data_IF_114785530762
#
_entry.id   IF_114785530762
#
_cell.length_a   1.000
_cell.length_b   1.000
_cell.length_c   1.000
_cell.angle_alpha   90.00
_cell.angle_beta   90.00
_cell.angle_gamma   90.00
#
_symmetry.space_group_name_H-M   'P 1'
#
loop_
_entity.id
_entity.type
_entity.pdbx_description
1 polymer ?
#
# COMPACT_ATOMS: atom_id res chain seq x y z
N UNK A 1 8.24 21.84 -4.11
CA UNK A 1 7.79 20.47 -4.40
C UNK A 1 6.30 20.69 -4.32
N UNK A 2 5.23 20.12 -5.12
CA UNK A 2 3.89 20.10 -5.17
C UNK A 2 3.96 19.20 -4.21
N UNK A 3 3.07 19.01 -2.75
CA UNK A 3 2.81 18.36 -1.93
C UNK A 3 2.16 16.63 -2.71
N UNK A 4 2.17 15.54 -2.40
CA UNK A 4 1.09 14.44 -3.35
C UNK A 4 -0.17 15.11 -3.12
N UNK A 5 -0.89 15.50 -1.87
CA UNK A 5 -2.35 15.77 -1.82
C UNK A 5 -2.76 16.69 -2.79
N UNK A 6 -1.61 17.96 -2.78
CA UNK A 6 -1.94 18.52 -3.76
C UNK A 6 -2.21 17.74 -5.64
N UNK A 7 -1.24 16.86 -5.41
CA UNK A 7 -0.98 16.37 -7.18
C UNK A 7 -2.35 15.59 -7.13
N UNK A 8 -2.65 15.22 -6.05
CA UNK A 8 -4.32 14.37 -6.65
C UNK A 8 -5.20 15.49 -6.92
N UNK A 9 -5.45 16.70 -6.36
CA UNK A 9 -6.61 17.84 -6.62
C UNK A 9 -5.76 18.27 -8.25
N UNK A 10 -4.81 18.23 -8.42
CA UNK A 10 -4.77 18.44 -9.91
C UNK A 10 -4.32 17.89 -10.91
N UNK A 11 -4.83 16.37 -10.61
CA UNK A 11 -4.61 15.45 -11.96
C UNK A 11 -6.49 15.20 -12.23
N UNK A 12 -7.02 14.75 -13.37
CA UNK A 12 -8.02 13.73 -14.07
C UNK A 12 -8.23 12.54 -13.44
N UNK A 13 -6.93 11.77 -13.49
CA UNK A 13 -6.80 10.65 -13.06
C UNK A 13 -6.07 9.89 -11.51
N UNK A 14 -6.66 8.61 -11.32
CA UNK A 14 -5.42 8.11 -9.94
C UNK A 14 -4.08 8.41 -10.28
N UNK A 15 -3.37 8.73 -9.19
CA UNK A 15 -1.78 8.54 -9.06
C UNK A 15 -1.87 7.19 -9.19
N UNK A 16 -0.85 6.84 -9.87
CA UNK A 16 -0.33 5.01 -9.90
C UNK A 16 1.27 4.92 -8.89
N UNK A 17 0.98 4.25 -8.05
CA UNK A 17 1.70 3.87 -7.08
C UNK A 17 2.39 2.36 -7.20
N UNK A 18 4.19 2.72 -7.70
CA UNK A 18 4.48 1.61 -7.94
C UNK A 18 4.97 0.37 -6.70
N UNK A 19 4.89 -0.79 -6.60
CA UNK A 19 5.35 -1.46 -5.34
C UNK A 19 6.58 -1.63 -5.73
N UNK A 20 7.97 -1.69 -4.64
CA UNK A 20 8.76 -1.89 -4.43
C UNK A 20 8.95 -2.92 -3.21
N UNK A 21 8.92 -3.87 -2.94
CA UNK A 21 9.06 -5.27 -2.52
C UNK A 21 10.68 -5.36 -1.84
N UNK A 22 11.09 -5.13 -1.00
CA UNK A 22 12.33 -5.27 -0.41
C UNK A 22 11.97 -6.80 0.34
N UNK A 23 11.59 -7.92 0.19
CA UNK A 23 11.46 -9.30 0.79
C UNK A 23 12.44 -10.27 -0.04
N UNK A 24 12.84 -11.00 0.56
CA UNK A 24 13.69 -12.46 -0.39
C UNK A 24 12.51 -13.16 -0.94
N UNK A 25 10.94 -13.26 -0.13
CA UNK A 25 9.95 -13.90 -0.68
C UNK A 25 9.41 -13.13 -1.63
N UNK A 26 9.46 -12.18 -2.48
CA UNK A 26 8.30 -11.66 -3.40
C UNK A 26 8.14 -12.29 -4.59
N UNK A 27 7.02 -12.93 -4.23
CA UNK A 27 6.40 -13.46 -5.79
C UNK A 27 6.41 -12.86 -6.96
N UNK A 28 6.12 -11.54 -7.26
CA UNK A 28 6.25 -10.61 -8.14
C UNK A 28 7.31 -10.28 -8.76
N UNK A 29 8.42 -10.15 -8.21
CA UNK A 29 9.53 -9.85 -8.68
C UNK A 29 10.95 -11.12 -8.43
N UNK A 30 10.56 -12.20 -7.69
CA UNK A 30 11.55 -13.35 -7.96
C UNK A 30 12.70 -13.55 -7.22
N UNK A 31 12.36 -12.32 -6.43
CA UNK A 31 13.85 -12.06 -5.29
C UNK A 31 14.98 -11.35 -6.44
N UNK A 32 14.58 -10.93 -7.34
CA UNK A 32 15.53 -10.23 -8.26
C UNK A 32 16.23 -8.61 -7.30
N UNK A 33 15.96 -8.17 -6.89
CA UNK A 33 16.15 -7.64 -5.57
C UNK A 33 17.32 -7.80 -4.44
N UNK A 34 17.79 -8.99 -4.89
CA UNK A 34 18.48 -9.40 -3.86
C UNK A 34 19.52 -10.13 -4.25
N UNK A 35 21.15 -10.26 -3.85
CA UNK A 35 22.32 -11.09 -4.61
C UNK A 35 22.52 -11.50 -3.00
N UNK A 36 23.18 -12.55 -2.71
CA UNK A 36 24.12 -13.30 -1.64
C UNK A 36 22.92 -13.31 -0.40
N UNK A 37 21.52 -13.14 -0.41
CA UNK A 37 20.71 -13.08 0.69
C UNK A 37 20.94 -11.22 1.55
N UNK A 38 21.00 -10.22 0.32
CA UNK A 38 21.26 -8.54 0.58
C UNK A 38 20.59 -8.25 -0.47
N UNK A 39 19.74 -7.05 -0.02
CA UNK A 39 19.38 -6.16 -1.00
C UNK A 39 20.65 -5.60 -1.71
N UNK A 40 20.32 -5.62 -3.23
CA UNK A 40 20.85 -5.36 -4.27
C UNK A 40 20.33 -4.04 -4.64
N UNK A 41 21.19 -2.52 -4.02
CA UNK A 41 20.93 -1.46 -4.04
C UNK A 41 21.02 -1.19 -6.16
N UNK A 42 21.51 -1.52 -6.70
CA UNK A 42 21.58 -1.26 -8.28
C UNK A 42 20.52 -1.85 -8.40
N UNK A 43 19.84 -3.00 -8.37
CA UNK A 43 19.01 -3.95 -8.91
C UNK A 43 17.57 -2.88 -8.61
N UNK A 44 17.79 -2.61 -7.37
CA UNK A 44 16.57 -1.51 -7.00
C UNK A 44 16.67 -0.35 -7.68
N UNK A 45 17.71 0.80 -8.00
CA UNK A 45 17.90 1.77 -8.65
C UNK A 45 17.13 2.12 -10.26
N UNK A 46 17.65 0.38 -10.58
CA UNK A 46 17.03 -0.02 -11.84
C UNK A 46 15.65 -0.32 -11.83
N UNK A 47 15.06 -1.12 -11.32
CA UNK A 47 13.52 -1.37 -11.27
C UNK A 47 12.96 -0.10 -10.96
N UNK A 48 13.64 1.30 -9.87
CA UNK A 48 12.92 1.99 -9.46
C UNK A 48 12.67 3.40 -10.85
N UNK A 49 13.97 3.00 -11.98
CA UNK A 49 13.56 3.91 -13.16
C UNK A 49 12.62 3.09 -13.77
N UNK A 50 12.69 1.99 -14.04
CA UNK A 50 11.95 1.43 -15.09
C UNK A 50 10.09 1.77 -14.61
N UNK A 51 9.71 1.74 -13.46
CA UNK A 51 8.54 2.12 -12.87
C UNK A 51 8.31 3.72 -13.58
N UNK A 52 9.32 4.75 -13.31
CA UNK A 52 9.43 5.87 -13.36
C UNK A 52 9.31 6.07 -14.64
N UNK A 53 10.01 5.80 -15.71
CA UNK A 53 9.83 5.79 -17.13
C UNK A 53 8.44 4.96 -17.53
N UNK A 54 7.95 3.85 -16.84
CA UNK A 54 6.43 3.35 -17.06
C UNK A 54 5.70 4.37 -16.91
N UNK A 55 5.59 5.44 -15.90
CA UNK A 55 5.01 6.45 -15.70
C UNK A 55 4.16 6.38 -14.17
N UNK A 56 4.98 5.86 -13.19
CA UNK A 56 4.55 5.62 -11.87
C UNK A 56 4.71 7.62 -11.25
N UNK A 57 3.62 7.93 -10.31
CA UNK A 57 3.48 9.28 -9.84
C UNK A 57 3.93 8.93 -8.35
N UNK A 58 4.32 7.77 -7.94
CA UNK A 58 5.27 7.82 -6.79
C UNK A 58 5.58 6.33 -6.46
N UNK A 59 6.29 5.71 -5.59
CA UNK A 59 6.89 4.68 -5.57
C UNK A 59 6.94 4.44 -4.18
N UNK A 60 6.29 2.97 -3.59
CA UNK A 60 6.02 2.55 -2.73
C UNK A 60 6.87 1.50 -1.76
N UNK A 61 7.53 1.63 -0.70
CA UNK A 61 9.16 0.79 -0.65
C UNK A 61 8.31 0.15 0.56
N UNK A 62 8.16 -1.81 0.60
CA UNK A 62 7.52 -2.14 1.70
C UNK A 62 9.10 -3.57 1.99
N UNK A 63 9.61 -3.52 3.30
CA UNK A 63 10.77 -4.08 3.93
C UNK A 63 10.22 -5.34 4.60
N UNK A 64 8.02 -5.40 4.94
CA UNK A 64 7.88 -6.37 5.66
C UNK A 64 7.02 -7.73 4.29
N UNK A 65 6.51 -8.49 4.34
CA UNK A 65 6.15 -9.19 3.99
C UNK A 65 4.05 -9.30 4.40
N UNK A 66 3.37 -8.82 3.34
CA UNK A 66 2.35 -8.73 4.32
C UNK A 66 0.91 -10.16 3.56
N UNK A 67 1.82 -11.14 3.16
CA UNK A 67 1.16 -11.71 2.64
C UNK A 67 0.77 -13.05 3.37
N UNK A 68 -0.66 -13.37 3.09
CA UNK A 68 -1.32 -14.69 3.83
C UNK A 68 -0.11 -15.97 3.83
N UNK A 69 0.34 -15.84 5.63
CA UNK A 69 1.72 -16.87 6.09
C UNK A 69 2.75 -16.46 6.09
N UNK A 70 3.02 -15.29 5.86
CA UNK A 70 4.03 -14.50 6.02
C UNK A 70 4.73 -14.90 7.60
N UNK A 71 5.93 -14.88 8.05
CA UNK A 71 6.47 -14.61 8.83
C UNK A 71 6.69 -13.28 9.14
N UNK A 72 6.81 -13.17 10.63
CA UNK A 72 7.06 -11.45 11.19
C UNK A 72 7.94 -10.85 11.27
N UNK A 73 8.08 -9.90 10.46
CA UNK A 73 10.11 -9.63 10.28
C UNK A 73 10.13 -9.16 11.80
N UNK A 74 11.09 -8.76 12.14
CA UNK A 74 11.93 -8.25 13.14
C UNK A 74 12.25 -6.68 12.61
N UNK A 75 11.70 -5.89 13.65
CA UNK A 75 12.34 -4.40 13.35
C UNK A 75 13.86 -4.19 12.80
N UNK A 76 15.06 -4.63 13.58
CA UNK A 76 15.86 -4.85 12.97
C UNK A 76 15.95 -5.08 11.52
N UNK A 77 16.04 -6.04 11.05
CA UNK A 77 15.81 -6.62 9.43
C UNK A 77 14.89 -5.36 8.53
N UNK A 78 13.65 -5.11 8.97
CA UNK A 78 12.75 -3.94 8.22
C UNK A 78 13.52 -2.96 8.37
N UNK A 79 14.31 -2.32 9.14
CA UNK A 79 14.98 -1.24 9.56
C UNK A 79 15.96 -1.30 8.22
N UNK A 80 16.96 -2.46 8.11
CA UNK A 80 17.87 -2.68 7.91
C UNK A 80 17.78 -2.71 6.00
N UNK A 81 16.26 -3.07 5.66
CA UNK A 81 16.17 -3.29 4.13
C UNK A 81 15.54 -1.99 3.85
N UNK A 82 14.76 -1.27 4.06
CA UNK A 82 13.93 -0.24 3.64
C UNK A 82 14.63 1.12 3.80
N UNK A 83 15.95 1.41 5.10
CA UNK A 83 16.19 2.87 5.18
C UNK A 83 17.73 2.72 3.95
N UNK A 84 18.26 2.12 3.60
CA UNK A 84 19.30 2.37 2.98
C UNK A 84 18.92 2.33 1.40
N UNK A 85 17.65 2.02 1.03
CA UNK A 85 16.79 1.93 -0.34
C UNK A 85 16.10 3.30 -0.29
N UNK A 86 15.42 3.97 0.62
CA UNK A 86 14.95 5.00 0.92
C UNK A 86 16.05 6.08 0.87
N UNK A 87 16.68 6.07 1.12
CA UNK A 87 18.30 6.94 1.09
C UNK A 87 19.19 6.91 -0.49
N UNK A 88 18.91 5.42 -1.11
CA UNK A 88 19.64 6.09 -2.52
C UNK A 88 18.43 6.02 -3.38
N UNK A 89 17.20 5.95 -3.08
CA UNK A 89 15.66 6.54 -3.85
C UNK A 89 15.99 7.94 -4.15
N UNK A 90 16.03 8.54 -2.75
CA UNK A 90 15.78 10.12 -2.56
C UNK A 90 16.81 10.97 -3.44
N UNK A 91 18.49 10.16 -2.71
CA UNK A 91 19.43 10.67 -3.72
C UNK A 91 19.39 11.19 -5.42
N UNK A 92 18.58 10.07 -5.64
CA UNK A 92 18.84 9.80 -7.05
C UNK A 92 17.55 10.24 -8.04
N UNK A 93 16.71 10.28 -7.38
CA UNK A 93 15.18 10.69 -8.16
C UNK A 93 14.28 11.51 -7.45
N UNK A 94 13.66 12.32 -7.96
CA UNK A 94 12.64 13.77 -7.69
C UNK A 94 11.54 12.84 -7.86
N UNK A 95 11.11 12.05 -7.30
CA UNK A 95 9.96 10.91 -6.99
C UNK A 95 9.23 11.12 -5.51
N UNK A 96 7.74 11.20 -5.13
CA UNK A 96 7.69 10.66 -4.14
C UNK A 96 7.89 9.63 -3.78
N UNK A 97 7.76 9.12 -2.28
CA UNK A 97 8.22 7.85 -1.86
C UNK A 97 7.37 7.66 -0.45
N UNK A 98 6.91 6.75 -0.89
CA UNK A 98 5.90 5.99 0.18
C UNK A 98 6.22 4.66 1.00
N UNK A 99 6.26 5.06 1.91
CA UNK A 99 6.97 3.66 3.33
C UNK A 99 5.86 2.29 4.01
N UNK A 100 6.18 2.00 2.95
CA UNK A 100 4.84 0.47 3.53
C UNK A 100 5.43 -0.22 4.95
N UNK A 101 5.10 0.46 6.01
CA UNK A 101 5.17 -0.10 7.73
C UNK A 101 4.16 0.21 8.45
N UNK A 102 4.15 -0.77 9.38
CA UNK A 102 3.47 -0.60 10.71
C UNK A 102 4.50 -0.49 12.18
N UNK A 103 5.20 -0.37 11.83
CA UNK A 103 6.51 -0.05 13.07
C UNK A 103 6.61 1.23 13.08
N UNK A 104 6.45 1.62 14.47
CA UNK A 104 6.17 3.40 14.66
C UNK A 104 8.22 3.90 14.46
N UNK A 105 8.96 2.71 14.89
CA UNK A 105 10.55 3.22 14.33
C UNK A 105 10.40 3.47 13.20
N UNK A 106 10.08 2.36 12.68
CA UNK A 106 10.78 2.57 10.68
C UNK A 106 9.74 4.34 10.34
N UNK A 107 8.46 3.95 10.63
CA UNK A 107 8.14 5.55 10.40
C UNK A 107 8.82 6.69 10.72
N UNK A 108 9.16 7.02 12.37
CA UNK A 108 9.69 7.97 12.69
C UNK A 108 10.92 8.36 12.12
N UNK A 109 11.85 6.79 11.47
CA UNK A 109 13.01 7.02 10.50
C UNK A 109 12.66 7.29 9.00
N UNK A 110 12.10 6.93 8.61
CA UNK A 110 11.48 7.10 7.10
C UNK A 110 10.43 8.81 6.69
N UNK A 111 10.51 9.58 8.09
CA UNK A 111 10.11 10.45 7.83
C UNK A 111 10.89 11.59 8.06
N UNK A 112 12.06 11.58 8.95
CA UNK A 112 13.44 12.04 8.78
C UNK A 112 14.34 11.86 7.85
N UNK A 113 13.89 11.00 6.98
CA UNK A 113 14.91 10.49 5.60
C UNK A 113 14.04 11.31 4.44
N UNK A 114 12.65 12.16 4.92
CA UNK A 114 12.36 12.35 3.67
C UNK A 114 11.78 11.68 2.99
N UNK A 115 10.72 10.64 3.59
CA UNK A 115 9.51 9.63 2.72
C UNK A 115 8.35 11.14 2.86
N UNK A 116 7.34 10.87 1.71
CA UNK A 116 6.90 11.69 1.02
C UNK A 116 5.15 10.76 1.71
N UNK A 117 4.67 9.97 2.11
CA UNK A 117 3.65 9.34 2.65
C UNK A 117 4.02 8.28 3.21
N UNK A 118 3.13 7.72 4.25
CA UNK A 118 2.96 6.59 5.38
C UNK A 118 2.31 5.40 4.75
N UNK A 119 2.34 4.16 4.94
CA UNK A 119 1.02 3.22 4.18
C UNK A 119 1.09 2.13 4.96
N UNK A 120 0.17 2.30 5.97
CA UNK A 120 0.23 1.26 7.06
C UNK A 120 -0.99 0.23 6.95
N UNK A 121 -0.69 -0.84 6.60
CA UNK A 121 -1.82 -1.88 6.66
C UNK A 121 -2.65 -2.21 7.66
N UNK A 122 -2.01 -1.67 8.51
CA UNK A 122 -2.56 -2.15 10.58
C UNK A 122 -3.15 -0.70 10.88
N UNK A 123 -3.29 0.58 10.00
CA UNK A 123 -4.09 1.49 10.22
C UNK A 123 -3.50 2.10 11.33
N UNK A 124 -2.08 2.07 11.49
CA UNK A 124 -1.62 2.78 13.00
C UNK A 124 -2.50 2.16 13.85
N UNK A 125 -2.83 0.88 13.93
CA UNK A 125 -3.28 0.22 15.22
C UNK A 125 -2.20 -0.60 16.12
N UNK A 126 -0.64 -0.21 15.82
CA UNK A 126 0.13 -0.73 16.57
C UNK A 126 0.40 0.57 17.81
N UNK A 127 1.15 0.01 18.33
CA UNK A 127 1.34 1.11 19.80
C UNK A 127 2.61 1.79 19.11
N UNK A 128 2.40 3.77 19.45
CA UNK A 128 3.02 4.37 18.98
C UNK A 128 3.54 5.10 17.55
N UNK A 129 2.33 4.43 16.90
CA UNK A 129 2.31 3.84 15.08
C UNK A 129 1.24 6.06 14.87
N UNK A 130 0.27 5.87 16.09
CA UNK A 130 -0.64 6.76 16.07
C UNK A 130 0.10 8.55 16.31
N UNK A 131 0.97 8.28 17.49
CA UNK A 131 1.66 9.48 17.83
C UNK A 131 2.96 9.95 17.02
N UNK A 132 3.92 9.17 16.32
CA UNK A 132 4.37 9.29 15.23
C UNK A 132 3.88 9.51 14.22
N UNK A 133 2.41 8.99 13.75
CA UNK A 133 1.95 9.59 12.58
C UNK A 133 1.15 11.17 12.60
N UNK A 134 0.81 11.99 14.12
CA UNK A 134 0.25 12.90 13.98
C UNK A 134 1.56 14.06 14.08
N UNK A 135 2.38 13.36 14.76
CA UNK A 135 3.51 14.61 14.92
C UNK A 135 4.10 14.57 13.57
N UNK A 136 3.89 13.59 12.38
CA UNK A 136 4.52 14.43 11.31
C UNK A 136 3.61 15.30 10.08
N UNK A 137 3.77 15.50 9.13
CA UNK A 137 2.56 16.44 8.01
C UNK A 137 2.51 15.55 7.41
N UNK A 138 2.59 14.09 6.84
CA UNK A 138 2.73 13.21 5.77
C UNK A 138 1.03 13.13 5.62
N UNK A 139 1.23 12.66 4.74
CA UNK A 139 -0.11 11.98 4.29
C UNK A 139 -0.09 10.41 4.95
N UNK A 140 -1.36 9.76 5.14
CA UNK A 140 -1.25 8.31 5.80
C UNK A 140 -2.36 7.68 5.39
N UNK A 141 -2.33 6.53 4.83
CA UNK A 141 -2.78 4.97 4.60
C UNK A 141 -3.51 4.99 5.19
N UNK A 142 -4.92 4.42 5.35
CA UNK A 142 -5.25 3.73 6.67
C UNK A 142 -5.74 2.01 5.45
N UNK A 143 -5.29 1.45 5.80
CA UNK A 143 -5.92 -0.02 5.20
C UNK A 143 -6.82 -0.52 5.92
N UNK A 144 -7.96 -1.16 5.92
CA UNK A 144 -8.63 -2.85 6.62
C UNK A 144 -7.84 -3.91 6.44
N UNK A 145 -7.50 -4.55 7.39
CA UNK A 145 -6.92 -6.10 7.52
C UNK A 145 -8.18 -6.77 8.70
N UNK A 146 -8.26 -7.77 8.52
CA UNK A 146 -8.83 -8.31 9.65
C UNK A 146 -7.77 -9.89 9.79
N UNK A 147 -7.61 -9.46 11.09
CA UNK A 147 -6.29 -9.86 11.93
C UNK A 147 -4.95 -10.09 11.02
N UNK A 148 -4.31 -10.80 12.19
CA UNK A 148 -2.47 -10.61 11.66
C UNK A 148 -2.06 -11.56 10.06
N UNK A 149 -1.34 -11.33 9.38
CA UNK A 149 -1.21 -11.82 8.03
C UNK A 149 -1.27 -13.02 8.10
N UNK A 150 -0.47 -13.18 9.41
CA UNK A 150 -0.47 -15.22 9.18
C UNK A 150 -1.77 -15.81 9.17
N UNK A 151 -2.43 -15.60 9.79
CA UNK A 151 -3.96 -16.35 10.28
C UNK A 151 -4.78 -15.76 9.56
N UNK A 152 -4.89 -14.15 8.60
CA UNK A 152 -6.10 -13.66 8.60
C UNK A 152 -6.85 -14.01 7.40
N UNK A 153 -6.45 -15.69 6.60
CA UNK A 153 -7.03 -16.25 5.29
C UNK A 153 -8.01 -17.75 5.86
N UNK A 154 -7.29 -17.83 6.55
CA UNK A 154 -7.86 -19.62 7.86
C UNK A 154 -9.45 -19.26 8.28
N UNK A 155 -10.29 -18.22 8.36
CA UNK A 155 -11.76 -18.12 8.14
C UNK A 155 -12.56 -16.37 8.35
N UNK A 156 -11.81 -15.95 7.59
CA UNK A 156 -12.49 -14.37 7.86
C UNK A 156 -13.96 -14.41 7.65
N UNK A 157 -15.09 -13.94 8.68
CA UNK A 157 -16.00 -13.60 8.55
C UNK A 157 -16.34 -12.55 8.98
N UNK A 158 -17.22 -12.14 8.33
CA UNK A 158 -18.60 -10.65 7.95
C UNK A 158 -19.66 -11.00 8.09
N UNK A 159 -20.67 -10.48 8.85
CA UNK A 159 -22.12 -10.38 8.91
C UNK A 159 -21.96 -9.29 7.06
N UNK A 160 -21.29 -8.37 6.91
CA UNK A 160 -21.67 -7.83 5.89
C UNK A 160 -20.05 -6.71 5.43
N UNK A 161 -19.32 -7.50 4.88
CA UNK A 161 -17.93 -6.78 4.88
C UNK A 161 -17.66 -5.56 4.24
N UNK A 162 -18.89 -4.86 2.91
CA UNK A 162 -18.74 -3.42 3.33
C UNK A 162 -19.38 -2.91 3.93
N UNK A 163 -20.15 -2.96 5.04
CA UNK A 163 -20.60 -1.91 5.72
C UNK A 163 -19.08 -2.10 7.36
N UNK A 164 -19.24 -3.34 7.25
CA UNK A 164 -17.46 -3.44 8.67
C UNK A 164 -16.27 -3.05 8.07
N UNK A 165 -15.94 -3.21 6.99
CA UNK A 165 -14.86 -2.12 6.46
C UNK A 165 -14.72 -0.65 6.39
N UNK A 166 -15.94 -0.16 6.25
CA UNK A 166 -16.51 1.40 6.69
C UNK A 166 -16.47 1.52 7.62
N UNK A 167 -16.74 1.03 8.69
CA UNK A 167 -17.19 1.18 9.83
C UNK A 167 -15.82 1.23 11.12
N UNK A 168 -14.87 0.24 10.39
CA UNK A 168 -13.51 0.10 10.49
C UNK A 168 -12.38 1.27 10.43
N UNK A 169 -12.80 1.88 8.55
CA UNK A 169 -12.25 2.71 8.25
C UNK A 169 -12.33 4.12 9.06
N UNK A 170 -14.03 4.47 8.94
CA UNK A 170 -14.22 5.43 9.76
C UNK A 170 -13.71 5.74 11.74
N UNK A 171 -14.16 4.55 12.29
CA UNK A 171 -13.13 4.24 13.83
C UNK A 171 -11.59 4.68 13.53
N UNK A 172 -11.04 4.00 12.52
CA UNK A 172 -9.74 4.53 12.17
C UNK A 172 -9.36 6.09 12.54
N UNK A 173 -10.37 6.93 11.48
CA UNK A 173 -10.46 8.18 11.07
C UNK A 173 -10.16 8.96 12.07
N UNK A 174 -11.60 8.87 13.03
CA UNK A 174 -12.02 8.81 14.74
C UNK A 174 -10.85 9.38 15.35
N UNK A 175 -10.15 7.88 15.75
CA UNK A 175 -8.96 8.14 16.34
C UNK A 175 -7.75 8.65 15.54
N UNK A 176 -7.53 8.86 14.40
CA UNK A 176 -6.60 10.34 13.91
C UNK A 176 -6.99 11.43 14.11
N UNK A 177 -8.04 11.76 13.92
CA UNK A 177 -8.44 13.33 14.37
C UNK A 177 -8.30 13.36 15.98
N UNK A 178 -8.68 12.46 16.76
CA UNK A 178 -9.22 12.69 18.20
C UNK A 178 -7.21 13.05 18.73
N UNK A 179 -6.23 12.06 17.65
CA UNK A 179 -4.64 12.35 18.31
C UNK A 179 -4.45 13.63 17.54
N UNK A 180 -4.99 14.70 17.00
CA UNK A 180 -4.36 15.59 16.48
C UNK A 180 -4.26 15.77 14.90
N UNK A 181 -4.39 14.69 13.93
CA UNK A 181 -4.02 14.73 12.65
C UNK A 181 -5.32 14.61 11.27
N UNK A 182 -4.90 15.86 11.05
CA UNK A 182 -5.88 16.34 9.98
C UNK A 182 -6.14 15.35 9.07
N UNK A 183 -7.96 15.17 9.30
CA UNK A 183 -8.31 14.27 7.92
C UNK A 183 -8.27 14.61 6.64
N UNK A 184 -7.45 15.77 6.08
CA UNK A 184 -7.11 15.75 5.20
C UNK A 184 -6.08 15.47 4.67
N UNK A 185 -5.59 14.79 5.62
CA UNK A 185 -4.00 14.18 5.55
C UNK A 185 -4.14 12.25 5.12
N UNK A 186 -5.39 11.58 5.34
CA UNK A 186 -5.97 10.72 5.02
C UNK A 186 -6.32 10.27 4.21
N UNK A 187 -5.95 8.84 3.34
CA UNK A 187 -6.20 8.05 2.51
C UNK A 187 -6.86 6.52 3.22
N UNK A 188 -7.92 5.98 2.33
CA UNK A 188 -8.30 5.08 2.88
C UNK A 188 -7.98 3.79 1.25
N UNK A 189 -7.82 2.75 2.12
CA UNK A 189 -7.65 1.86 1.42
C UNK A 189 -8.54 0.33 1.90
N UNK A 190 -9.58 -0.25 1.40
CA UNK A 190 -10.25 -1.07 1.69
C UNK A 190 -10.24 -2.98 1.90
N UNK A 191 -8.09 -2.75 1.47
CA UNK A 191 -7.20 -4.23 1.96
C UNK A 191 -8.08 -5.26 1.19
N UNK A 192 -8.14 -5.22 -0.10
CA UNK A 192 -8.64 -6.06 -0.88
C UNK A 192 -7.45 -7.33 -0.46
N UNK A 193 -7.98 -8.39 -0.19
CA UNK A 193 -6.97 -9.94 -0.05
C UNK A 193 -6.37 -10.17 1.21
N UNK A 194 -6.87 -9.20 1.93
CA UNK A 194 -6.50 -8.75 3.74
C UNK A 194 -7.60 -9.84 4.46
N UNK A 195 -7.62 -10.84 4.77
CA UNK A 195 -8.75 -11.45 5.28
C UNK A 195 -10.27 -11.30 4.89
N UNK A 196 -9.86 -11.50 3.60
CA UNK A 196 -11.59 -11.55 2.83
C UNK A 196 -11.43 -12.86 1.94
N UNK A 197 -12.51 -13.20 1.67
CA UNK A 197 -12.53 -14.65 0.71
C UNK A 197 -13.07 -14.04 -0.89
N UNK A 198 -12.98 -14.48 -1.62
CA UNK A 198 -13.39 -14.14 -3.23
C UNK A 198 -13.98 -13.48 -3.32
N UNK A 199 -15.42 -13.68 -2.78
CA UNK A 199 -16.40 -13.28 -2.90
C UNK A 199 -16.85 -12.18 -2.03
N UNK A 200 -16.57 -11.65 -1.09
CA UNK A 200 -15.99 -10.70 0.08
C UNK A 200 -15.37 -9.73 -1.05
N UNK A 201 -13.92 -9.99 -1.52
CA UNK A 201 -13.62 -9.02 -2.38
C UNK A 201 -14.36 -8.76 -3.47
N UNK A 202 -14.85 -9.54 -4.15
CA UNK A 202 -15.66 -9.09 -5.59
C UNK A 202 -17.18 -7.59 -4.81
N UNK A 203 -17.65 -8.11 -3.98
CA UNK A 203 -18.49 -7.28 -3.03
C UNK A 203 -18.08 -5.79 -2.68
N UNK A 204 -17.24 -6.21 -2.14
CA UNK A 204 -16.55 -4.63 -1.84
C UNK A 204 -16.18 -4.14 -2.98
N UNK A 205 -15.34 -4.48 -3.87
CA UNK A 205 -14.92 -4.27 -5.38
C UNK A 205 -16.00 -2.99 -5.97
N UNK A 206 -17.22 -4.18 -6.13
CA UNK A 206 -18.56 -3.53 -6.26
C UNK A 206 -18.76 -2.13 -5.46
N UNK A 207 -18.75 -2.22 -4.40
CA UNK A 207 -18.80 -0.62 -3.49
C UNK A 207 -17.86 0.02 -3.23
N UNK A 208 -16.50 0.13 -4.41
CA UNK A 208 -16.02 1.18 -4.39
C UNK A 208 -16.60 2.81 -4.36
N UNK A 209 -17.60 2.88 -4.71
CA UNK A 209 -18.20 4.40 -5.38
C UNK A 209 -18.85 4.77 -3.54
N UNK A 210 -19.19 3.63 -2.53
CA UNK A 210 -19.47 4.27 -1.32
C UNK A 210 -18.29 4.43 -0.53
N UNK A 211 -17.05 3.89 -0.61
CA UNK A 211 -15.69 4.00 0.09
C UNK A 211 -15.03 5.31 -0.59
N UNK A 212 -15.67 5.66 -1.38
CA UNK A 212 -15.08 7.18 -2.32
C UNK A 212 -15.97 8.26 -1.86
N UNK A 213 -17.41 7.81 -1.66
CA UNK A 213 -18.03 8.73 -0.65
C UNK A 213 -18.23 8.99 0.62
N UNK A 214 -17.40 8.48 0.92
CA UNK A 214 -16.82 8.69 2.56
C UNK A 214 -16.21 10.03 2.51
N UNK A 215 -15.40 10.62 1.51
CA UNK A 215 -14.86 12.49 0.67
C UNK A 215 -13.28 12.13 1.19
N UNK A 216 -12.84 11.23 1.25
CA UNK A 216 -11.62 10.94 1.69
C UNK A 216 -11.02 10.16 -0.37
N UNK A 217 -9.58 10.52 -0.28
CA UNK A 217 -8.77 9.82 -1.30
C UNK A 217 -8.65 8.38 -1.06
N UNK A 218 -9.33 7.50 -1.73
CA UNK A 218 -9.17 5.66 -1.82
C UNK A 218 -8.36 4.95 -2.38
N UNK A 219 -7.25 4.76 -2.02
CA UNK A 219 -6.13 3.75 -2.68
C UNK A 219 -7.15 2.30 -3.06
N UNK A 220 -6.24 1.37 -4.37
CA UNK A 220 -7.13 -0.04 -4.23
C UNK A 220 -5.76 -0.25 -4.94
N UNK A 221 -5.37 -1.40 -3.91
CA UNK A 221 -4.49 -2.32 -4.13
C UNK A 221 -4.92 -4.06 -5.19
N UNK A 222 -5.05 -4.06 -6.33
CA UNK A 222 -5.54 -5.45 -6.67
C UNK A 222 -4.55 -6.24 -7.53
N UNK A 223 -3.31 -5.29 -7.89
CA UNK A 223 -2.49 -5.89 -8.36
C UNK A 223 -2.20 -7.22 -8.41
N UNK A 224 -2.16 -8.54 -9.04
CA UNK A 224 -1.51 -9.53 -9.26
C UNK A 224 -2.50 -10.71 -8.13
N UNK A 225 -3.10 -10.10 -7.15
CA UNK A 225 -3.59 -11.09 -6.09
C UNK A 225 -4.50 -11.99 -7.06
N UNK A 226 -5.45 -13.01 -5.92
CA UNK A 226 -5.78 -13.94 -5.47
C UNK A 226 -6.64 -13.78 -6.51
N UNK A 227 -7.69 -12.87 -6.04
CA UNK A 227 -9.12 -12.35 -6.52
C UNK A 227 -9.33 -12.18 -8.22
N UNK A 228 -7.76 -11.88 -9.04
CA UNK A 228 -7.37 -11.48 -10.25
C UNK A 228 -7.50 -12.72 -10.86
N UNK A 229 -6.24 -13.96 -9.74
CA UNK A 229 -6.54 -15.09 -10.77
C UNK A 229 -7.58 -16.15 -10.32
N UNK A 230 -8.44 -15.81 -9.28
CA UNK A 230 -9.59 -16.56 -9.68
C UNK A 230 -10.95 -16.10 -10.94
N UNK A 231 -10.31 -14.79 -10.90
CA UNK A 231 -11.25 -14.35 -12.49
C UNK A 231 -10.57 -14.84 -13.73
N UNK A 232 -9.20 -15.12 -13.63
CA UNK A 232 -8.61 -15.29 -14.59
C UNK A 232 -8.16 -17.16 -14.67
N UNK A 233 -8.20 -17.83 -13.93
CA UNK A 233 -8.14 -19.13 -13.85
C UNK A 233 -6.05 -18.97 -13.88
N UNK A 234 -5.47 -18.02 -13.87
CA UNK A 234 -4.28 -17.72 -13.94
C UNK A 234 -3.07 -17.88 -12.83
N UNK A 235 -1.89 -18.30 -13.14
CA UNK A 235 -0.81 -18.07 -12.01
C UNK A 235 -0.25 -16.88 -12.28
N UNK A 236 0.47 -16.51 -11.04
CA UNK A 236 0.67 -14.97 -10.79
C UNK A 236 1.55 -14.00 -11.52
N UNK A 237 1.95 -14.51 -12.55
CA UNK A 237 2.99 -14.14 -13.60
C UNK A 237 1.95 -13.58 -14.99
N UNK A 238 0.95 -14.21 -14.92
CA UNK A 238 0.20 -14.05 -15.98
C UNK A 238 -1.35 -12.91 -15.57
N UNK A 239 -1.19 -12.33 -14.30
CA UNK A 239 -2.04 -11.68 -14.14
C UNK A 239 -2.07 -10.03 -14.75
N UNK A 240 -1.32 -9.77 -15.16
CA UNK A 240 -1.12 -8.36 -15.50
C UNK A 240 -1.99 -7.66 -16.27
N UNK A 241 -2.62 -8.05 -17.62
CA UNK A 241 -4.17 -7.56 -18.08
C UNK A 241 -5.26 -7.80 -17.14
N UNK A 242 -5.34 -9.03 -16.08
CA UNK A 242 -6.56 -8.39 -15.05
C UNK A 242 -6.50 -7.95 -14.24
N UNK A 243 -5.18 -7.38 -13.69
CA UNK A 243 -4.68 -5.91 -12.49
C UNK A 243 -5.32 -5.44 -13.44
N UNK A 244 -4.70 -4.55 -14.45
CA UNK A 244 -5.23 -3.23 -15.37
C UNK A 244 -6.13 -3.09 -15.56
N UNK A 245 -7.52 -3.98 -15.91
CA UNK A 245 -8.69 -4.30 -16.16
C UNK A 245 -9.17 -4.33 -14.83
N UNK A 246 -8.83 -4.38 -13.84
CA UNK A 246 -9.45 -4.02 -12.55
C UNK A 246 -9.27 -2.40 -11.91
N UNK A 247 -7.79 -2.28 -12.01
CA UNK A 247 -7.56 -0.70 -12.23
C UNK A 247 -8.23 -0.02 -13.15
N UNK A 248 -8.81 -0.35 -14.05
CA UNK A 248 -9.48 1.03 -14.99
C UNK A 248 -11.10 0.93 -14.28
N UNK A 249 -11.36 -0.49 -13.56
CA UNK A 249 -12.78 -0.59 -13.13
C UNK A 249 -12.36 0.78 -11.80
N UNK A 250 -11.78 0.09 -11.04
CA UNK A 250 -11.32 1.06 -10.04
C UNK A 250 -11.55 2.66 -10.44
N UNK A 251 -10.87 3.03 -11.33
CA UNK A 251 -10.73 4.48 -11.48
C UNK A 251 -11.89 5.01 -12.23
N UNK A 252 -12.44 4.30 -12.63
CA UNK A 252 -13.99 4.91 -13.15
C UNK A 252 -15.19 5.00 -11.64
N UNK A 253 -14.44 3.85 -10.70
CA UNK A 253 -15.22 4.01 -9.75
C UNK A 253 -15.03 5.91 -8.33
N UNK A 254 -13.41 6.48 -9.18
CA UNK A 254 -13.36 7.41 -8.16
C UNK A 254 -12.49 7.42 -7.48
N UNK A 255 -11.32 6.24 -7.67
CA UNK A 255 -10.46 5.90 -6.36
C UNK A 255 -9.16 6.53 -6.93
N UNK A 256 -8.29 7.35 -5.90
CA UNK A 256 -7.35 8.48 -6.00
C UNK A 256 -5.81 7.73 -6.27
N UNK A 257 -5.57 6.74 -5.72
CA UNK A 257 -4.71 5.57 -5.95
C UNK A 257 -5.13 4.41 -6.36
N UNK A 258 -3.66 4.03 -7.61
CA UNK A 258 -3.84 2.49 -7.99
C UNK A 258 -2.32 2.08 -7.26
N UNK A 259 -2.06 1.00 -6.85
CA UNK A 259 -1.22 0.40 -6.06
C UNK A 259 -0.76 -0.98 -6.99
N UNK A 260 0.06 -0.79 -7.56
CA UNK A 260 0.44 -1.83 -9.11
C UNK A 260 2.08 -2.35 -9.09
N UNK A 261 2.06 -3.70 -9.22
CA UNK A 261 3.39 -3.76 -9.74
C UNK A 261 3.78 -3.73 -10.96
N UNK A 262 2.72 -4.02 -11.87
CA UNK A 262 3.03 -3.40 -13.19
C UNK A 262 2.54 -2.38 -13.84
N UNK A 263 3.57 -1.20 -14.02
CA UNK A 263 3.32 0.13 -14.14
C UNK A 263 2.96 0.10 -15.53
N UNK A 264 3.67 -0.18 -16.41
CA UNK A 264 3.49 -0.34 -17.71
C UNK A 264 2.35 -0.65 -18.43
N UNK A 265 1.17 -1.37 -17.84
CA UNK A 265 -0.32 -2.36 -18.51
C UNK A 265 -1.26 -1.01 -17.97
#
# INVERSE_FOLDING_TARGET
>A
MVSLMERLTRQDRPLVMAILNLTPDSFSDGGALYCDNKIDLDAVLRRAQDCIDEGADLLDIGGESTRPGADKVVLSAELDRVLPVLEALRSRFDIPLSVDTSSPELMAEAINRGAAMLNDVRALGRAGALEVAAASSLPICLMHSLGEPQVMQDDPQYENVVVEVVDFLRQRISACEKAGLSRSRLVLDPGFGFGKTFEQNIALFRALPTLVAEGLPVMVGVSRKSMVGAILEKPVKQRAFGSAALAVLAAQSGVAFLRVHDVAA
#
